data_IF_654790140618
#
_entry.id   IF_654790140618
#
_cell.length_a   1.000
_cell.length_b   1.000
_cell.length_c   1.000
_cell.angle_alpha   90.00
_cell.angle_beta   90.00
_cell.angle_gamma   90.00
#
_symmetry.space_group_name_H-M   'P 1'
#
loop_
_entity.id
_entity.type
_entity.pdbx_description
1 polymer ?
#
# COMPACT_ATOMS: atom_id res chain seq x y z
N UNK A 1 7.94 5.70 29.87
CA UNK A 1 8.10 4.62 29.63
C UNK A 1 8.85 4.45 28.35
N UNK A 2 9.75 3.65 28.05
CA UNK A 2 10.77 3.21 27.12
C UNK A 2 9.97 2.93 25.71
N UNK A 3 10.34 4.52 24.70
CA UNK A 3 9.35 4.42 23.40
C UNK A 3 10.38 3.10 22.72
N UNK A 4 11.18 2.56 22.26
CA UNK A 4 12.70 1.75 22.22
C UNK A 4 11.92 0.43 22.58
N UNK A 5 11.79 0.36 23.70
CA UNK A 5 11.31 -0.83 24.11
C UNK A 5 10.12 -1.47 23.42
N UNK A 6 8.46 -0.19 23.79
CA UNK A 6 7.63 -0.14 22.69
C UNK A 6 7.45 -0.55 21.31
N UNK A 7 8.21 0.22 20.76
CA UNK A 7 9.19 0.07 19.04
C UNK A 7 9.29 -1.12 18.91
N UNK A 8 10.48 -1.73 19.29
CA UNK A 8 10.88 -3.62 19.09
C UNK A 8 10.13 -4.25 19.38
N UNK A 9 8.64 -4.06 20.06
CA UNK A 9 7.11 -4.92 20.51
C UNK A 9 6.55 -4.72 19.45
N UNK A 10 6.59 -3.28 18.70
CA UNK A 10 5.27 -3.75 18.00
C UNK A 10 5.83 -4.07 16.32
N UNK A 11 7.33 -3.76 16.44
CA UNK A 11 7.77 -4.10 15.12
C UNK A 11 7.75 -5.60 14.98
N UNK A 12 8.26 -6.37 16.30
CA UNK A 12 8.05 -8.20 16.45
C UNK A 12 6.78 -8.38 15.82
N UNK A 13 5.49 -8.05 16.68
CA UNK A 13 3.98 -7.64 16.64
C UNK A 13 3.68 -7.64 14.85
N UNK A 14 4.33 -6.81 14.05
CA UNK A 14 3.68 -6.22 13.09
C UNK A 14 4.27 -7.82 11.75
N UNK A 15 5.65 -7.83 12.09
CA UNK A 15 6.28 -8.66 11.30
C UNK A 15 5.80 -10.12 11.12
N UNK A 16 5.50 -10.64 12.02
CA UNK A 16 4.43 -11.93 12.96
C UNK A 16 3.39 -12.22 12.37
N UNK A 17 2.98 -10.99 11.68
CA UNK A 17 1.67 -11.39 10.84
C UNK A 17 1.69 -12.20 9.47
N UNK A 18 0.46 -12.92 9.33
CA UNK A 18 0.32 -13.37 8.03
C UNK A 18 -0.02 -12.01 7.82
N UNK A 19 0.42 -12.18 6.20
CA UNK A 19 -0.50 -11.65 4.45
C UNK A 19 -2.15 -11.32 4.32
N UNK A 20 -2.38 -9.90 4.98
CA UNK A 20 -4.29 -10.10 5.12
C UNK A 20 -4.52 -9.19 3.37
N UNK A 21 -3.79 -9.30 2.66
CA UNK A 21 -3.70 -8.82 1.35
C UNK A 21 -4.94 -9.80 0.41
N UNK A 22 -5.73 -9.55 -0.57
CA UNK A 22 -6.17 -10.24 -1.76
C UNK A 22 -5.15 -11.38 -1.78
N UNK A 23 -3.99 -11.27 -2.20
CA UNK A 23 -3.00 -11.86 -2.66
C UNK A 23 -2.23 -12.99 -1.90
N UNK A 24 -2.55 -12.19 -0.76
CA UNK A 24 -1.34 -13.21 0.18
C UNK A 24 -0.30 -13.18 0.60
N UNK A 25 0.68 -12.45 0.09
CA UNK A 25 1.66 -12.40 -0.23
C UNK A 25 2.31 -10.93 -0.74
N UNK A 26 2.99 -10.12 -0.52
CA UNK A 26 4.17 -8.88 -0.60
C UNK A 26 4.28 -9.07 -1.83
N UNK A 27 4.39 -8.05 -2.96
CA UNK A 27 4.48 -8.02 -4.42
C UNK A 27 6.05 -8.07 -4.78
N UNK A 28 6.05 -9.10 -5.70
CA UNK A 28 7.64 -9.05 -6.10
C UNK A 28 8.40 -8.28 -6.70
N UNK A 29 7.64 -7.01 -7.21
CA UNK A 29 8.60 -5.52 -7.64
C UNK A 29 8.79 -4.83 -6.23
N UNK A 30 8.54 -4.91 -5.01
CA UNK A 30 8.72 -4.16 -3.71
C UNK A 30 9.23 -5.26 -3.02
N UNK A 31 9.31 -6.50 -2.49
CA UNK A 31 9.70 -7.01 -1.96
C UNK A 31 11.27 -6.98 -1.22
N UNK A 32 12.34 -6.49 -2.07
CA UNK A 32 13.52 -6.24 -1.18
C UNK A 32 13.22 -4.95 -1.01
N UNK A 33 12.43 -3.81 -1.44
CA UNK A 33 12.16 -2.93 -0.46
C UNK A 33 11.64 -3.03 1.00
N UNK A 34 10.77 -3.75 1.02
CA UNK A 34 10.09 -4.13 2.24
C UNK A 34 11.00 -4.91 3.03
N UNK A 35 11.44 -5.65 2.79
CA UNK A 35 12.98 -6.69 3.52
C UNK A 35 14.00 -5.79 3.74
N UNK A 36 14.77 -4.85 3.30
CA UNK A 36 15.66 -3.95 3.38
C UNK A 36 14.76 -2.94 4.36
N UNK A 37 13.84 -2.45 4.53
CA UNK A 37 13.53 -1.39 5.55
C UNK A 37 13.16 -2.23 7.00
N UNK A 38 12.47 -3.98 6.77
CA UNK A 38 11.98 -4.45 7.94
C UNK A 38 14.05 -5.10 8.68
N UNK A 39 14.36 -5.21 7.62
CA UNK A 39 16.18 -5.62 8.04
C UNK A 39 16.58 -4.05 9.56
N UNK A 40 16.39 -2.72 9.42
CA UNK A 40 16.60 -1.75 9.72
C UNK A 40 15.92 -1.79 11.35
N UNK A 41 17.09 -1.23 12.45
CA UNK A 41 16.27 -1.24 13.90
C UNK A 41 15.21 0.00 13.93
N UNK A 42 15.59 0.90 12.93
CA UNK A 42 14.61 2.38 12.92
C UNK A 42 12.96 2.02 12.12
N UNK A 43 12.58 1.03 11.65
CA UNK A 43 11.99 1.08 10.33
C UNK A 43 10.90 -0.14 10.92
N UNK A 44 9.85 -0.50 10.30
CA UNK A 44 8.99 -1.62 9.96
C UNK A 44 7.80 -1.32 9.28
N UNK A 45 7.78 -2.10 8.02
CA UNK A 45 6.47 -1.89 7.05
C UNK A 45 5.41 -2.46 7.34
N UNK A 46 4.05 -1.40 7.13
CA UNK A 46 3.01 -2.37 7.64
C UNK A 46 2.04 -2.65 6.99
N UNK A 47 1.95 -2.39 5.65
CA UNK A 47 1.47 -2.50 4.46
C UNK A 47 2.27 -1.75 3.26
N UNK A 48 2.02 -2.50 2.01
CA UNK A 48 2.61 -2.46 0.51
C UNK A 48 1.74 -2.89 -0.23
N UNK A 49 1.95 -1.71 -1.73
CA UNK A 49 1.25 -2.44 -2.97
C UNK A 49 2.51 -1.88 -4.02
N UNK A 50 2.89 -2.62 -4.89
CA UNK A 50 3.82 -2.00 -5.83
C UNK A 50 3.08 -0.89 -6.82
N UNK A 51 1.92 -0.99 -7.14
CA UNK A 51 0.67 -0.70 -8.01
C UNK A 51 0.02 -1.55 -8.74
N UNK A 52 -1.29 -1.14 -9.19
CA UNK A 52 -2.28 -2.25 -9.84
C UNK A 52 -3.17 -1.13 -10.97
N UNK A 53 -3.41 -1.69 -11.82
CA UNK A 53 -4.26 -1.61 -12.40
C UNK A 53 -5.73 -2.52 -12.61
N UNK A 54 -6.58 -1.45 -12.12
CA UNK A 54 -8.05 -2.30 -12.10
C UNK A 54 -9.21 -2.06 -12.79
N UNK A 55 -10.51 -2.82 -13.03
CA UNK A 55 -11.17 -3.09 -13.44
C UNK A 55 -12.41 -3.15 -12.51
N UNK A 56 -13.24 -2.13 -12.20
CA UNK A 56 -14.71 -2.11 -11.09
C UNK A 56 -15.81 -2.13 -11.75
N UNK A 57 -16.64 -2.67 -11.35
CA UNK A 57 -17.90 -2.75 -11.68
C UNK A 57 -18.55 -1.85 -10.98
N UNK A 58 -19.04 -0.65 -11.75
CA UNK A 58 -19.87 0.87 -11.48
C UNK A 58 -21.45 0.26 -10.82
N UNK A 59 -21.63 -0.94 -11.13
CA UNK A 59 -23.29 -0.80 -10.63
C UNK A 59 -24.04 -0.34 -11.26
N UNK A 60 -25.61 -1.09 -11.25
CA UNK A 60 -26.81 -0.30 -12.13
C UNK A 60 -27.24 0.89 -11.43
N UNK A 61 -26.62 1.53 -10.06
CA UNK A 61 -27.05 2.44 -9.28
C UNK A 61 -26.31 3.79 -8.82
N UNK A 62 -25.07 3.40 -9.23
CA UNK A 62 -23.53 3.98 -8.47
C UNK A 62 -23.27 5.52 -8.86
N UNK A 63 -24.02 6.18 -8.71
CA UNK A 63 -23.66 7.30 -8.94
C UNK A 63 -22.55 7.96 -8.06
N UNK A 64 -21.14 7.58 -8.01
CA UNK A 64 -19.97 7.62 -7.00
C UNK A 64 -18.81 6.42 -7.28
N UNK A 65 -17.56 6.50 -6.73
CA UNK A 65 -16.79 5.31 -6.26
C UNK A 65 -16.81 5.02 -4.73
N UNK A 66 -17.44 3.21 -5.06
CA UNK A 66 -17.48 2.74 -3.80
C UNK A 66 -16.23 2.16 -3.66
N UNK A 67 -15.64 2.45 -2.57
CA UNK A 67 -14.42 1.54 -2.10
C UNK A 67 -14.87 -0.01 -1.30
N UNK A 68 -16.00 -0.09 -1.21
CA UNK A 68 -16.28 -1.17 -0.47
C UNK A 68 -17.68 -1.58 -1.00
N UNK A 69 -17.56 -2.90 -1.13
CA UNK A 69 -19.10 -3.81 -1.61
C UNK A 69 -18.82 -3.57 -3.38
N UNK A 70 -17.57 -3.14 -4.07
CA UNK A 70 -17.30 -3.23 -5.18
C UNK A 70 -16.93 -4.61 -6.08
N UNK A 71 -17.54 -4.93 -6.93
CA UNK A 71 -17.48 -5.93 -8.15
C UNK A 71 -15.96 -6.07 -8.54
N UNK A 72 -15.13 -6.71 -8.30
CA UNK A 72 -13.49 -6.93 -8.80
C UNK A 72 -13.31 -7.41 -10.38
N UNK A 73 -13.36 -6.95 -11.46
CA UNK A 73 -13.56 -7.50 -12.86
C UNK A 73 -12.35 -8.15 -13.06
N UNK A 74 -11.39 -7.39 -12.92
CA UNK A 74 -9.92 -7.60 -13.14
C UNK A 74 -9.14 -6.70 -12.20
N UNK A 75 -7.93 -7.24 -11.66
CA UNK A 75 -7.13 -6.58 -11.31
C UNK A 75 -5.37 -7.29 -11.61
N UNK A 76 -4.47 -6.47 -12.06
CA UNK A 76 -2.98 -7.04 -12.31
C UNK A 76 -2.63 -6.14 -11.51
N UNK A 77 -1.05 -6.38 -11.47
CA UNK A 77 -0.09 -5.66 -10.77
C UNK A 77 1.45 -5.63 -11.45
N UNK A 78 1.07 -6.12 -13.16
CA UNK A 78 1.22 -6.25 -14.24
C UNK A 78 1.22 -5.41 -15.25
N UNK A 79 1.61 -4.49 -16.42
CA UNK A 79 1.03 -4.06 -17.45
C UNK A 79 -0.37 -4.76 -17.99
N UNK A 80 -1.42 -4.06 -17.88
CA UNK A 80 -2.81 -4.71 -18.91
C UNK A 80 -2.48 -4.76 -20.36
N UNK A 81 -2.84 -6.13 -20.67
CA UNK A 81 -3.14 -6.32 -22.05
C UNK A 81 -4.21 -5.86 -22.69
N UNK A 82 -4.66 -5.42 -23.95
CA UNK A 82 -6.52 -5.02 -24.33
C UNK A 82 -7.20 -6.18 -23.91
N UNK A 83 -6.83 -7.29 -24.82
CA UNK A 83 -7.69 -8.21 -24.93
C UNK A 83 -8.40 -9.22 -23.18
N UNK A 84 -7.40 -9.12 -22.27
CA UNK A 84 -7.71 -9.27 -21.16
C UNK A 84 -8.54 -8.22 -20.52
N UNK A 85 -8.53 -6.91 -20.84
CA UNK A 85 -9.02 -6.05 -20.39
C UNK A 85 -10.95 -6.13 -21.00
N UNK A 86 -10.80 -6.21 -22.31
CA UNK A 86 -12.21 -6.78 -23.24
C UNK A 86 -12.65 -7.58 -22.57
N UNK A 87 -11.83 -8.89 -22.42
CA UNK A 87 -12.64 -10.22 -21.50
C UNK A 87 -13.31 -9.93 -20.00
N UNK A 88 -12.47 -9.20 -19.34
CA UNK A 88 -12.62 -8.54 -17.94
C UNK A 88 -14.45 -8.07 -18.36
N UNK A 89 -14.32 -6.66 -19.18
CA UNK A 89 -15.40 -5.52 -19.51
C UNK A 89 -16.71 -5.94 -20.35
N UNK A 90 -16.81 -7.23 -20.29
CA UNK A 90 -17.78 -8.06 -20.95
C UNK A 90 -18.38 -8.47 -19.31
N UNK A 91 -17.97 -8.98 -18.58
CA UNK A 91 -18.46 -9.50 -17.15
C UNK A 91 -19.19 -8.10 -16.29
N UNK A 92 -19.23 -7.07 -17.17
CA UNK A 92 -19.90 -6.12 -15.98
C UNK A 92 -21.26 -5.72 -16.41
N UNK A 93 -22.06 -5.26 -15.52
CA UNK A 93 -23.76 -5.39 -15.19
C UNK A 93 -23.79 -3.97 -15.93
N UNK A 94 -23.46 -3.07 -16.49
CA UNK A 94 -23.81 -1.59 -16.46
C UNK A 94 -22.22 -0.71 -16.61
N UNK A 95 -22.10 0.39 -16.30
CA UNK A 95 -21.05 0.94 -16.51
C UNK A 95 -19.33 0.36 -15.53
N UNK A 96 -18.29 0.82 -16.03
CA UNK A 96 -17.23 -0.01 -15.34
C UNK A 96 -16.17 1.30 -15.11
N UNK A 97 -15.74 1.50 -14.11
CA UNK A 97 -14.53 1.98 -13.80
C UNK A 97 -13.24 1.28 -14.08
N UNK A 98 -12.59 2.11 -14.71
CA UNK A 98 -11.24 1.96 -15.11
C UNK A 98 -10.51 2.62 -14.59
N UNK A 99 -9.52 2.08 -13.36
CA UNK A 99 -8.41 2.99 -12.29
C UNK A 99 -7.17 2.34 -12.54
N UNK A 100 -5.87 3.27 -12.10
CA UNK A 100 -4.89 3.18 -11.61
C UNK A 100 -4.87 3.45 -10.37
N UNK A 101 -4.20 2.31 -9.50
CA UNK A 101 -3.65 2.70 -8.04
C UNK A 101 -1.97 3.15 -7.73
N UNK A 102 -1.81 3.94 -7.64
CA UNK A 102 -0.27 3.64 -7.72
C UNK A 102 0.57 2.93 -6.58
N UNK A 103 1.69 2.73 -6.91
CA UNK A 103 2.77 2.40 -5.35
C UNK A 103 2.19 2.92 -4.15
N UNK A 104 1.73 2.58 -2.86
CA UNK A 104 2.15 2.61 -2.06
C UNK A 104 3.08 1.79 -0.74
N UNK A 105 3.72 2.26 0.19
CA UNK A 105 4.20 1.95 1.35
C UNK A 105 4.29 2.34 2.87
N UNK A 106 3.68 1.99 3.77
CA UNK A 106 3.42 2.29 4.82
C UNK A 106 4.69 1.72 6.28
N UNK A 107 5.48 2.51 6.06
CA UNK A 107 6.56 2.19 6.81
C UNK A 107 6.60 3.15 8.25
N UNK A 108 6.42 2.35 9.45
CA UNK A 108 6.27 2.63 10.68
C UNK A 108 7.50 3.02 11.45
N UNK A 109 7.84 4.58 11.67
CA UNK A 109 9.87 4.69 12.28
C UNK A 109 9.76 5.24 13.48
N UNK A 110 10.74 4.73 13.84
CA UNK A 110 11.12 4.59 15.37
C UNK A 110 10.90 6.07 16.31
N UNK A 111 11.48 6.81 15.67
CA UNK A 111 12.09 8.25 15.67
C UNK A 111 11.39 9.40 14.34
N UNK A 112 11.17 10.51 14.65
CA UNK A 112 10.55 11.61 14.20
C UNK A 112 11.49 11.83 12.66
N UNK A 113 12.91 12.18 13.47
CA UNK A 113 14.10 11.90 12.65
C UNK A 113 14.21 11.05 11.45
N UNK A 114 13.69 9.68 11.98
CA UNK A 114 14.46 8.02 11.03
C UNK A 114 12.55 8.72 10.17
N UNK A 115 11.61 9.11 10.05
CA UNK A 115 11.09 9.64 9.08
C UNK A 115 11.04 10.37 8.34
N UNK A 116 11.94 11.99 8.93
CA UNK A 116 12.00 12.87 7.81
C UNK A 116 13.73 12.08 7.21
N UNK A 117 14.18 11.58 7.47
CA UNK A 117 14.92 10.99 6.44
C UNK A 117 14.90 10.09 5.16
N UNK A 118 13.84 9.18 6.03
CA UNK A 118 13.43 8.59 5.38
C UNK A 118 12.27 9.33 3.94
N UNK A 119 11.44 10.43 4.71
CA UNK A 119 10.84 10.94 3.65
C UNK A 119 11.79 11.72 2.81
N UNK A 120 12.63 12.32 3.16
CA UNK A 120 13.42 13.35 1.93
C UNK A 120 14.10 12.22 1.16
N UNK A 121 14.89 10.91 1.37
CA UNK A 121 14.90 9.79 0.28
C UNK A 121 13.87 9.62 -0.27
N UNK A 122 12.63 8.94 -0.29
CA UNK A 122 11.09 9.07 -0.99
C UNK A 122 11.07 10.64 -1.81
N UNK A 123 10.99 11.50 -1.73
CA UNK A 123 10.92 12.36 -2.00
C UNK A 123 12.03 12.33 -2.95
N UNK A 124 13.24 12.52 -3.05
CA UNK A 124 14.40 12.29 -4.04
C UNK A 124 14.33 11.47 -4.81
N UNK A 125 13.79 10.13 -4.67
CA UNK A 125 13.25 9.19 -5.87
C UNK A 125 12.21 9.06 -6.45
N UNK A 126 11.75 10.50 -6.22
CA UNK A 126 9.75 10.48 -6.54
C UNK A 126 9.01 10.29 -6.72
N UNK A 127 8.91 10.08 -4.99
CA UNK A 127 7.85 9.86 -4.18
C UNK A 127 6.99 11.01 -3.31
N UNK A 128 6.79 12.38 -4.71
CA UNK A 128 6.28 13.38 -4.10
C UNK A 128 5.16 13.41 -3.37
N UNK A 129 4.15 12.56 -3.23
CA UNK A 129 3.30 12.60 -2.49
C UNK A 129 3.43 11.76 -0.98
N UNK A 130 4.45 11.59 -0.98
CA UNK A 130 5.00 10.81 0.67
C UNK A 130 4.70 11.92 1.82
N UNK A 131 4.25 11.48 2.54
CA UNK A 131 3.77 12.22 4.07
C UNK A 131 4.15 11.58 5.50
N UNK A 132 4.49 12.61 6.51
CA UNK A 132 4.42 12.13 7.78
C UNK A 132 3.19 12.39 8.60
N UNK A 133 2.58 11.21 8.82
CA UNK A 133 1.70 11.27 10.27
C UNK A 133 2.28 10.93 11.42
N UNK A 134 1.95 11.91 12.52
CA UNK A 134 2.02 11.39 14.28
C UNK A 134 0.76 11.07 14.55
N UNK A 135 0.84 9.83 15.59
CA UNK A 135 -0.35 9.56 16.04
C UNK A 135 -0.72 9.84 17.13
N UNK A 136 -1.83 10.04 18.27
CA UNK A 136 -2.01 10.39 19.52
C UNK A 136 -1.22 9.84 20.72
N UNK A 137 -0.39 8.34 20.24
CA UNK A 137 0.80 7.64 21.27
C UNK A 137 1.76 7.87 20.50
N UNK A 138 2.08 8.70 19.98
CA UNK A 138 3.99 8.98 19.73
C UNK A 138 4.14 7.93 18.09
N UNK A 139 3.01 7.14 17.66
CA UNK A 139 3.19 6.32 16.68
C UNK A 139 3.35 7.00 15.32
N UNK A 140 4.81 7.35 14.79
CA UNK A 140 5.17 8.12 14.04
C UNK A 140 5.29 7.04 12.43
N UNK A 141 4.13 7.50 11.69
CA UNK A 141 3.90 6.72 10.55
C UNK A 141 4.19 7.68 9.10
N UNK A 142 5.33 6.84 8.11
CA UNK A 142 5.68 7.50 6.92
C UNK A 142 4.68 6.73 5.60
N UNK A 143 4.13 7.10 4.95
CA UNK A 143 3.50 6.95 3.83
C UNK A 143 4.29 7.06 2.70
N UNK A 144 5.07 5.96 1.96
CA UNK A 144 5.33 6.91 0.24
C UNK A 144 4.39 6.02 -0.43
N UNK A 145 4.46 7.81 -1.96
CA UNK A 145 3.43 7.70 -2.28
C UNK A 145 4.14 8.65 -3.74
#
# INVERSE_FOLDING_TARGET
>A
MDRSAEFKKWKAQCLSKADLSRKGSVDEDVIELVQLLNAREQFFTTSSCAGRILLLDGGINGLGVQKQNCCWLLVTHIPCVKDDMMVALKKANGDAVFKFEPFVLHVQCRQLQDAQMLHSVAVDSGFRNSGITVGKRGKIMLVLQ
#
